data_IF_111511503775
#
_entry.id   IF_111511503775
#
_cell.length_a   1.000
_cell.length_b   1.000
_cell.length_c   1.000
_cell.angle_alpha   90.00
_cell.angle_beta   90.00
_cell.angle_gamma   90.00
#
_symmetry.space_group_name_H-M   'P 1'
#
loop_
_entity.id
_entity.type
_entity.pdbx_description
1 polymer ?
#
# COMPACT_ATOMS: atom_id res chain seq x y z
N UNK A 1 -40.38 22.94 36.24
CA UNK A 1 -40.60 23.48 37.88
C UNK A 1 -39.91 22.22 38.61
N UNK A 2 -38.83 22.51 39.83
CA UNK A 2 -38.36 23.36 40.14
C UNK A 2 -37.23 22.60 40.81
N UNK A 3 -35.88 22.65 40.66
CA UNK A 3 -34.93 23.34 41.57
C UNK A 3 -34.90 23.54 43.09
N UNK A 4 -33.92 23.50 43.63
CA UNK A 4 -33.37 23.60 44.79
C UNK A 4 -32.69 22.40 45.78
N UNK A 5 -31.31 22.24 45.88
CA UNK A 5 -30.01 22.83 46.27
C UNK A 5 -30.08 22.36 48.03
N UNK A 6 -28.85 22.08 48.20
CA UNK A 6 -28.14 22.50 49.69
C UNK A 6 -26.78 21.77 49.83
N UNK A 7 -25.42 22.53 50.35
CA UNK A 7 -24.66 22.50 50.72
C UNK A 7 -24.55 24.07 51.05
N UNK A 8 -23.78 23.99 52.90
CA UNK A 8 -22.22 23.63 53.67
C UNK A 8 -21.85 23.21 54.72
N UNK A 9 -20.74 22.39 55.15
CA UNK A 9 -19.51 23.24 55.38
C UNK A 9 -18.70 22.26 56.43
N UNK A 10 -17.75 22.15 56.00
CA UNK A 10 -16.45 22.09 56.71
C UNK A 10 -15.95 22.23 57.72
N UNK A 11 -15.20 21.71 58.72
CA UNK A 11 -14.72 21.87 60.11
C UNK A 11 -13.60 21.18 59.99
N UNK A 12 -12.40 22.88 60.12
CA UNK A 12 -10.55 22.54 60.50
C UNK A 12 -10.66 22.38 61.95
N UNK A 13 -9.41 21.13 62.21
CA UNK A 13 -8.81 21.39 62.83
C UNK A 13 -7.19 21.40 62.68
N UNK A 14 -6.50 22.05 63.28
CA UNK A 14 -5.39 22.69 63.25
C UNK A 14 -3.71 21.72 63.61
N UNK A 15 -2.75 21.33 63.00
CA UNK A 15 -1.44 20.70 63.54
C UNK A 15 -0.51 21.40 63.10
N UNK A 16 0.38 22.04 63.64
CA UNK A 16 1.56 22.74 63.11
C UNK A 16 3.18 22.27 62.81
N UNK A 17 3.83 23.24 62.45
CA UNK A 17 4.81 22.74 61.15
C UNK A 17 6.15 22.48 61.94
N UNK A 18 7.23 21.67 61.54
CA UNK A 18 8.66 23.04 61.53
C UNK A 18 9.17 22.60 60.03
N UNK A 19 9.71 23.78 60.05
CA UNK A 19 10.42 24.08 58.55
C UNK A 19 11.95 23.48 58.37
N UNK A 20 12.03 22.82 57.86
CA UNK A 20 13.96 23.01 57.32
C UNK A 20 14.19 23.28 55.48
N UNK A 21 15.44 24.16 55.49
CA UNK A 21 15.65 24.29 54.33
C UNK A 21 16.99 23.75 53.30
N UNK A 22 16.13 23.19 52.35
CA UNK A 22 17.47 22.64 51.32
C UNK A 22 17.30 23.11 49.61
N UNK A 23 17.23 23.66 49.34
CA UNK A 23 17.56 24.28 47.78
C UNK A 23 19.19 23.56 47.71
N UNK A 24 19.01 22.69 46.67
CA UNK A 24 20.31 22.58 45.57
C UNK A 24 19.74 21.68 44.64
N UNK A 25 19.43 21.72 43.23
CA UNK A 25 19.80 20.93 41.94
C UNK A 25 19.71 20.01 41.85
N UNK A 26 18.56 19.33 41.72
CA UNK A 26 18.21 18.33 40.44
C UNK A 26 17.63 18.67 39.27
N UNK A 27 17.37 19.82 38.69
CA UNK A 27 16.87 20.00 37.45
C UNK A 27 17.66 18.35 36.46
N UNK A 28 17.74 17.28 36.85
CA UNK A 28 18.13 16.29 36.27
C UNK A 28 17.46 16.14 34.52
N UNK A 29 17.15 16.58 34.11
CA UNK A 29 17.55 15.84 32.74
C UNK A 29 16.05 15.14 32.71
N UNK A 30 14.58 15.18 32.22
CA UNK A 30 14.22 14.26 31.45
C UNK A 30 14.46 13.97 30.23
N UNK A 31 14.52 12.33 30.68
CA UNK A 31 14.71 12.05 29.36
C UNK A 31 13.81 11.65 28.31
N UNK A 32 14.41 12.55 26.52
CA UNK A 32 13.78 12.86 25.86
C UNK A 32 13.55 11.90 25.25
N UNK A 33 11.32 12.33 25.47
CA UNK A 33 11.05 10.83 25.06
C UNK A 33 10.58 10.70 23.44
N UNK A 34 11.58 10.63 23.12
CA UNK A 34 11.43 10.69 21.88
C UNK A 34 12.71 9.28 21.06
N UNK A 35 12.58 8.19 21.53
CA UNK A 35 13.53 6.91 22.08
C UNK A 35 12.70 6.53 20.41
N UNK A 36 12.99 6.08 19.54
CA UNK A 36 12.68 6.13 18.41
C UNK A 36 11.31 5.06 18.17
N UNK A 37 10.33 5.54 17.23
CA UNK A 37 9.30 4.68 17.13
C UNK A 37 9.55 3.62 16.24
N UNK A 38 9.88 2.48 16.73
CA UNK A 38 10.76 1.40 16.11
C UNK A 38 9.87 1.38 14.03
N UNK A 39 10.76 1.40 13.60
CA UNK A 39 10.51 1.99 11.86
C UNK A 39 10.11 0.65 11.08
N UNK A 40 9.71 -0.51 12.44
CA UNK A 40 8.83 -1.71 11.35
C UNK A 40 7.51 -1.48 11.34
N UNK A 41 7.26 -1.36 10.48
CA UNK A 41 5.36 -1.12 10.13
C UNK A 41 4.53 -2.78 11.00
N UNK A 42 4.21 -2.56 11.93
CA UNK A 42 3.20 -3.82 12.53
C UNK A 42 2.01 -4.03 11.81
N UNK A 43 1.50 -4.88 11.90
CA UNK A 43 -0.14 -5.30 11.47
C UNK A 43 -0.59 -4.25 11.82
N UNK A 44 -1.51 -3.67 11.15
CA UNK A 44 -2.96 -3.27 10.91
C UNK A 44 -3.75 -3.29 11.67
N UNK A 45 -4.43 -2.46 12.01
CA UNK A 45 -5.69 -3.22 12.95
C UNK A 45 -7.04 -3.40 11.72
N UNK A 46 -7.73 -4.53 11.86
CA UNK A 46 -8.76 -5.26 11.25
C UNK A 46 -9.92 -3.48 10.54
N UNK A 47 -10.30 -2.70 11.37
CA UNK A 47 -10.93 -1.83 11.70
C UNK A 47 -9.99 -0.80 10.14
N UNK A 48 -9.17 -0.39 10.43
CA UNK A 48 -7.89 0.54 9.81
C UNK A 48 -7.63 -0.09 8.41
N UNK A 49 -7.75 -1.66 8.48
CA UNK A 49 -7.39 -1.90 6.93
C UNK A 49 -9.02 -1.87 6.49
N UNK A 50 -10.04 -2.21 6.85
CA UNK A 50 -11.16 -1.68 6.37
C UNK A 50 -11.57 -0.21 5.89
N UNK A 51 -11.48 1.10 7.00
CA UNK A 51 -11.30 2.03 6.45
C UNK A 51 -10.06 2.24 4.66
N UNK A 52 -8.71 2.06 5.34
CA UNK A 52 -7.58 2.17 4.01
C UNK A 52 -7.95 1.57 2.54
N UNK A 53 -8.92 0.10 2.71
CA UNK A 53 -9.53 -0.91 1.83
C UNK A 53 -10.29 0.24 1.17
N UNK A 54 -11.32 0.75 1.97
CA UNK A 54 -12.87 2.10 1.25
C UNK A 54 -11.72 3.25 0.41
N UNK A 55 -11.06 3.53 1.21
CA UNK A 55 -10.40 4.79 0.68
C UNK A 55 -9.91 4.26 -0.20
N UNK A 56 -9.35 3.10 -1.01
CA UNK A 56 -8.45 3.12 -2.07
C UNK A 56 -9.70 2.80 -3.32
N UNK A 57 -10.94 2.48 -2.54
CA UNK A 57 -11.98 2.63 -3.77
C UNK A 57 -12.62 4.14 -4.13
N UNK A 58 -12.30 5.12 -3.59
CA UNK A 58 -12.90 6.17 -3.36
C UNK A 58 -11.93 6.71 -4.01
N UNK A 59 -10.57 7.04 -3.64
CA UNK A 59 -10.02 7.54 -4.61
C UNK A 59 -9.11 6.86 -5.75
N UNK A 60 -9.91 5.73 -6.13
CA UNK A 60 -10.18 5.12 -7.01
C UNK A 60 -10.74 5.79 -8.40
N UNK A 61 -11.66 6.48 -8.15
CA UNK A 61 -12.31 7.60 -8.93
C UNK A 61 -11.77 8.46 -9.65
N UNK A 62 -10.69 8.75 -9.38
CA UNK A 62 -9.44 9.87 -9.91
C UNK A 62 -9.11 9.01 -10.65
N UNK A 63 -8.65 8.06 -10.42
CA UNK A 63 -7.96 7.18 -11.92
C UNK A 63 -7.05 5.86 -10.97
N UNK A 64 -6.31 5.09 -11.59
CA UNK A 64 -6.09 4.05 -10.84
C UNK A 64 -4.38 4.01 -9.60
N UNK A 65 -3.77 5.30 -9.78
CA UNK A 65 -2.19 5.74 -9.62
C UNK A 65 -2.72 5.45 -7.84
N UNK A 66 -3.59 6.46 -7.14
CA UNK A 66 -3.88 6.17 -6.17
C UNK A 66 -3.83 4.78 -5.55
N UNK A 67 -4.81 3.87 -5.86
CA UNK A 67 -4.74 2.69 -5.86
C UNK A 67 -3.42 1.87 -5.73
N UNK A 68 -2.84 1.93 -6.77
CA UNK A 68 -1.76 1.46 -6.54
C UNK A 68 -0.41 1.69 -5.85
N UNK A 69 -0.50 3.25 -5.35
CA UNK A 69 0.16 3.74 -4.19
C UNK A 69 -0.30 3.09 -3.00
N UNK A 70 -1.52 2.58 -2.58
CA UNK A 70 -2.06 2.21 -1.55
C UNK A 70 -1.91 0.54 -1.68
N UNK A 71 -1.81 0.08 -2.79
CA UNK A 71 -1.57 -1.69 -3.01
C UNK A 71 0.40 -2.01 -2.19
N UNK A 72 0.97 -0.94 -2.96
CA UNK A 72 2.31 -1.02 -2.55
C UNK A 72 2.81 -1.01 -1.23
N UNK A 73 2.06 -0.01 -0.50
CA UNK A 73 2.28 0.40 0.89
C UNK A 73 1.21 -0.59 1.71
N UNK A 74 0.05 -0.98 1.26
CA UNK A 74 -1.05 -2.35 2.31
C UNK A 74 0.55 -3.41 2.07
N UNK A 75 0.90 -4.24 1.32
CA UNK A 75 1.32 -5.39 0.58
C UNK A 75 2.68 -5.49 2.43
N UNK A 76 2.24 -6.56 3.13
CA UNK A 76 2.77 -7.26 3.86
C UNK A 76 2.33 -6.58 5.08
N UNK A 77 1.35 -5.57 5.46
CA UNK A 77 1.00 -4.71 6.26
C UNK A 77 -0.62 -5.12 6.94
N UNK A 78 -1.29 -4.93 5.72
CA UNK A 78 -2.90 -4.55 5.39
C UNK A 78 -3.58 -5.87 4.76
N UNK A 79 -3.77 -7.45 4.89
CA UNK A 79 -4.20 -7.43 4.41
C UNK A 79 -5.51 -8.33 3.17
N UNK A 80 -6.52 -6.97 3.67
CA UNK A 80 -7.83 -6.77 3.61
C UNK A 80 -7.37 -5.63 2.02
N UNK A 81 -6.59 -4.79 2.37
CA UNK A 81 -6.50 -3.47 1.67
C UNK A 81 -5.86 -3.81 0.58
N UNK A 82 -4.69 -4.69 0.71
CA UNK A 82 -3.72 -5.43 0.01
C UNK A 82 -4.45 -6.35 -0.91
N UNK A 83 -5.51 -7.13 -1.36
CA UNK A 83 -6.18 -7.28 -1.98
C UNK A 83 -7.17 -6.10 -2.92
N UNK A 84 -8.05 -5.38 -2.05
CA UNK A 84 -8.91 -4.66 -2.56
C UNK A 84 -8.55 -3.79 -3.20
N UNK A 85 -6.96 -3.02 -3.00
CA UNK A 85 -5.97 -1.74 -3.38
C UNK A 85 -6.21 -2.39 -5.03
N UNK A 86 -5.27 -3.70 -4.98
CA UNK A 86 -5.03 -4.58 -6.64
C UNK A 86 -6.29 -4.82 -7.50
N UNK A 87 -7.41 -5.30 -6.67
CA UNK A 87 -8.84 -5.26 -7.51
C UNK A 87 -9.03 -3.87 -7.97
N UNK A 88 -8.88 -2.77 -7.22
CA UNK A 88 -9.39 -1.20 -7.58
C UNK A 88 -8.27 -0.82 -8.42
N UNK A 89 -7.23 -0.94 -8.66
CA UNK A 89 -5.85 -0.87 -8.94
C UNK A 89 -5.88 -1.18 -10.46
N UNK A 90 -6.72 -2.41 -10.58
CA UNK A 90 -6.72 -3.56 -12.02
C UNK A 90 -8.17 -2.72 -12.22
N UNK A 91 -8.77 -2.95 -12.11
CA UNK A 91 -10.59 -2.25 -12.45
C UNK A 91 -10.24 -0.78 -12.91
N UNK A 92 -9.17 0.46 -12.13
CA UNK A 92 -9.86 1.64 -12.53
C UNK A 92 -8.44 1.65 -13.60
N UNK A 93 -7.68 1.34 -14.10
CA UNK A 93 -6.79 0.95 -15.29
C UNK A 93 -6.93 1.34 -16.31
N UNK A 94 -7.99 0.17 -17.24
CA UNK A 94 -8.77 0.39 -18.33
C UNK A 94 -9.52 1.92 -18.69
N UNK A 95 -10.63 2.20 -17.38
CA UNK A 95 -11.19 3.50 -17.71
C UNK A 95 -10.70 4.36 -17.44
N UNK A 96 -9.38 4.89 -16.23
CA UNK A 96 -8.48 5.77 -16.64
C UNK A 96 -7.89 5.72 -17.41
N UNK A 97 -7.27 4.87 -18.97
CA UNK A 97 -7.34 5.47 -20.30
C UNK A 97 -7.74 5.41 -21.33
N UNK A 98 -9.04 5.37 -21.52
CA UNK A 98 -10.20 5.60 -21.81
C UNK A 98 -10.20 6.72 -21.80
N UNK A 99 -10.36 7.41 -20.58
CA UNK A 99 -10.80 8.90 -19.98
C UNK A 99 -9.11 9.58 -20.40
N UNK A 100 -8.36 9.19 -20.63
CA UNK A 100 -7.38 9.90 -20.71
C UNK A 100 -7.47 10.23 -22.48
N UNK A 101 -7.63 9.20 -22.91
CA UNK A 101 -7.59 9.04 -24.80
C UNK A 101 -8.53 9.68 -25.23
N UNK A 102 -9.93 9.85 -24.47
CA UNK A 102 -10.77 10.43 -24.62
C UNK A 102 -10.81 11.69 -24.48
N UNK A 103 -10.31 12.15 -23.49
CA UNK A 103 -9.82 13.84 -23.10
C UNK A 103 -9.19 14.16 -24.09
N UNK A 104 -7.49 13.71 -24.44
CA UNK A 104 -7.06 14.06 -26.32
C UNK A 104 -7.59 14.19 -27.24
N UNK A 105 -8.84 13.20 -27.49
CA UNK A 105 -9.48 13.41 -29.00
C UNK A 105 -10.21 14.10 -28.89
N UNK A 106 -10.58 14.33 -27.57
CA UNK A 106 -11.96 15.70 -27.76
C UNK A 106 -11.09 17.10 -28.23
N UNK A 107 -9.80 17.44 -28.50
CA UNK A 107 -9.48 18.26 -29.01
C UNK A 107 -9.67 18.22 -30.45
N UNK A 108 -9.87 17.55 -31.21
CA UNK A 108 -10.32 17.63 -32.94
C UNK A 108 -11.70 18.31 -32.88
N UNK A 109 -11.35 18.85 -33.80
CA UNK A 109 -12.48 19.97 -34.79
C UNK A 109 -13.60 18.49 -35.22
N UNK A 110 -14.86 19.60 -34.99
CA UNK A 110 -15.94 18.99 -35.80
C UNK A 110 -16.26 17.20 -34.73
N UNK A 111 -15.08 16.54 -34.37
CA UNK A 111 -15.82 14.96 -33.75
C UNK A 111 -15.45 14.60 -32.30
N UNK A 112 -14.55 15.61 -31.67
CA UNK A 112 -14.09 15.67 -30.90
C UNK A 112 -15.18 15.76 -29.55
N UNK A 113 -16.40 16.20 -29.75
CA UNK A 113 -17.28 15.97 -28.54
C UNK A 113 -17.92 15.05 -28.52
N UNK A 114 -17.60 13.95 -29.45
CA UNK A 114 -17.85 12.36 -29.32
C UNK A 114 -16.90 12.23 -28.30
N UNK A 115 -16.01 12.12 -28.68
CA UNK A 115 -14.62 11.48 -27.58
C UNK A 115 -14.56 11.97 -25.92
N UNK A 116 -15.34 13.58 -26.44
CA UNK A 116 -15.89 14.20 -24.81
C UNK A 116 -16.88 13.07 -23.89
N UNK A 117 -17.91 12.68 -24.89
CA UNK A 117 -19.09 11.84 -24.04
C UNK A 117 -18.68 10.70 -23.79
N UNK A 118 -17.37 9.74 -24.62
CA UNK A 118 -17.54 8.88 -24.53
C UNK A 118 -16.48 8.79 -23.13
N UNK A 119 -15.45 9.84 -22.69
CA UNK A 119 -14.63 10.20 -21.86
C UNK A 119 -15.88 9.98 -20.88
N UNK A 120 -16.41 10.79 -20.46
CA UNK A 120 -17.84 10.98 -19.54
C UNK A 120 -18.31 9.95 -19.00
N UNK A 121 -18.84 9.16 -19.99
CA UNK A 121 -19.25 7.92 -19.60
C UNK A 121 -18.11 6.81 -19.04
N UNK A 122 -17.15 7.05 -19.51
CA UNK A 122 -16.04 6.03 -19.15
C UNK A 122 -16.03 6.09 -17.41
N UNK A 123 -16.00 7.80 -17.37
CA UNK A 123 -15.53 8.15 -16.22
C UNK A 123 -16.58 8.35 -14.84
N UNK A 124 -17.91 7.93 -15.55
CA UNK A 124 -19.36 7.89 -14.69
C UNK A 124 -19.11 6.42 -14.63
N UNK A 125 -18.93 5.59 -14.98
CA UNK A 125 -18.63 4.00 -15.13
C UNK A 125 -18.17 4.21 -13.77
N UNK A 126 -16.81 4.52 -14.06
CA UNK A 126 -15.51 4.27 -12.93
C UNK A 126 -16.13 4.58 -11.87
N UNK A 127 -16.26 6.05 -11.60
CA UNK A 127 -17.21 7.06 -10.42
C UNK A 127 -18.21 5.71 -9.37
N UNK A 128 -18.94 5.29 -10.26
CA UNK A 128 -20.21 4.65 -9.83
C UNK A 128 -19.45 3.06 -9.33
N UNK A 129 -18.55 2.62 -10.07
CA UNK A 129 -18.68 1.18 -9.44
C UNK A 129 -16.76 1.63 -8.49
N UNK A 130 -16.73 2.93 -8.74
CA UNK A 130 -15.59 2.96 -7.09
C UNK A 130 -16.37 3.22 -5.87
N UNK A 131 -17.56 3.76 -5.97
CA UNK A 131 -18.29 3.99 -4.85
C UNK A 131 -18.96 2.94 -4.19
N UNK A 132 -19.65 2.02 -5.41
CA UNK A 132 -20.31 0.33 -4.86
C UNK A 132 -19.10 -0.02 -4.10
N UNK A 133 -18.19 -0.76 -4.65
CA UNK A 133 -16.94 -1.17 -4.16
C UNK A 133 -16.39 -0.59 -3.21
N UNK A 134 -16.29 0.96 -2.02
CA UNK A 134 -15.69 1.56 -1.65
C UNK A 134 -16.99 1.10 -0.36
N UNK A 135 -18.54 0.91 -0.54
CA UNK A 135 -19.62 0.89 0.28
C UNK A 135 -19.66 -0.59 0.85
N UNK A 136 -19.29 -1.56 -0.11
CA UNK A 136 -19.01 -3.23 0.26
C UNK A 136 -17.75 -3.30 1.55
N UNK A 137 -16.32 -2.74 0.47
CA UNK A 137 -15.31 -2.17 1.58
C UNK A 137 -15.19 -1.90 2.70
N UNK A 138 -16.43 -1.00 3.54
CA UNK A 138 -16.35 -0.63 4.70
C UNK A 138 -17.74 -1.31 5.33
N UNK A 139 -18.27 -2.46 4.81
CA UNK A 139 -18.43 -3.76 5.45
C UNK A 139 -17.33 -4.55 5.81
N UNK A 140 -16.37 -4.87 5.17
CA UNK A 140 -15.32 -6.00 5.30
C UNK A 140 -15.82 -6.79 4.27
N UNK A 141 -16.46 -6.71 3.36
CA UNK A 141 -17.06 -7.69 2.51
C UNK A 141 -16.05 -7.60 0.96
N UNK A 142 -15.18 -8.36 0.74
CA UNK A 142 -14.51 -8.21 -0.54
C UNK A 142 -15.60 -8.12 -1.48
N UNK A 143 -14.79 -7.08 -2.40
CA UNK A 143 -15.77 -6.28 -3.94
C UNK A 143 -14.88 -7.57 -4.89
N UNK A 144 -15.47 -7.52 -6.27
CA UNK A 144 -15.07 -7.90 -6.90
C UNK A 144 -15.22 -7.42 -8.26
N UNK A 145 -14.99 -6.50 -9.26
CA UNK A 145 -15.45 -5.71 -10.41
C UNK A 145 -15.49 -6.60 -11.79
N UNK A 146 -17.02 -6.48 -11.63
CA UNK A 146 -17.13 -7.54 -13.00
C UNK A 146 -16.88 -7.88 -14.47
N UNK A 147 -15.80 -5.93 -14.63
CA UNK A 147 -15.43 -6.02 -15.37
C UNK A 147 -13.36 -6.04 -15.17
N UNK A 148 -13.27 -6.50 -14.37
CA UNK A 148 -11.69 -6.31 -14.37
C UNK A 148 -11.04 -7.31 -15.41
N UNK A 149 -10.42 -6.63 -15.67
CA UNK A 149 -9.33 -7.43 -16.86
C UNK A 149 -7.91 -7.89 -16.60
N UNK A 150 -7.74 -7.76 -15.30
CA UNK A 150 -6.54 -8.44 -14.40
C UNK A 150 -5.49 -8.22 -14.97
N UNK A 151 -5.32 -6.31 -16.05
CA UNK A 151 -4.27 -6.09 -16.61
C UNK A 151 -3.19 -5.89 -15.97
N UNK A 152 -2.99 -5.29 -14.90
CA UNK A 152 -1.59 -5.51 -14.59
C UNK A 152 -0.80 -6.48 -13.79
N UNK A 153 -1.76 -7.33 -13.49
CA UNK A 153 -1.20 -8.80 -12.82
C UNK A 153 -0.64 -9.26 -14.25
N UNK A 154 -1.40 -9.62 -15.58
CA UNK A 154 -0.85 -9.81 -16.75
C UNK A 154 0.99 -9.41 -17.25
N UNK A 155 0.52 -8.36 -17.35
CA UNK A 155 1.75 -7.40 -17.34
C UNK A 155 2.87 -7.66 -16.35
N UNK A 156 2.82 -7.86 -14.94
CA UNK A 156 3.55 -8.27 -13.70
C UNK A 156 3.95 -9.75 -13.96
N UNK A 157 3.46 -10.35 -14.27
CA UNK A 157 3.58 -12.15 -14.71
C UNK A 157 4.72 -12.31 -15.18
N UNK A 158 4.81 -11.82 -16.46
CA UNK A 158 5.55 -12.05 -17.66
C UNK A 158 6.89 -11.64 -17.46
N UNK A 159 6.85 -10.15 -16.40
CA UNK A 159 8.28 -9.86 -15.85
C UNK A 159 8.99 -10.65 -14.95
N UNK A 160 7.98 -11.64 -13.88
CA UNK A 160 8.74 -12.70 -13.39
C UNK A 160 8.79 -13.87 -13.89
N UNK A 161 7.80 -14.09 -14.92
CA UNK A 161 8.30 -15.57 -15.87
C UNK A 161 10.00 -15.42 -16.17
N UNK A 162 10.24 -14.56 -17.15
CA UNK A 162 11.83 -13.76 -17.46
C UNK A 162 13.12 -13.59 -16.51
N UNK A 163 12.72 -13.31 -14.96
CA UNK A 163 13.20 -13.06 -14.01
C UNK A 163 13.67 -14.46 -13.35
N UNK A 164 12.74 -15.42 -13.42
CA UNK A 164 12.89 -17.53 -13.21
C UNK A 164 14.05 -17.61 -13.75
N UNK A 165 13.53 -17.54 -15.30
CA UNK A 165 14.74 -17.90 -16.62
C UNK A 165 15.50 -16.90 -16.30
N UNK A 166 16.14 -16.33 -16.15
CA UNK A 166 17.83 -15.58 -15.70
C UNK A 166 18.10 -16.38 -14.49
N UNK A 167 17.17 -16.73 -13.62
CA UNK A 167 17.83 -16.86 -12.32
C UNK A 167 18.04 -18.74 -12.49
N UNK A 168 17.25 -19.42 -13.37
CA UNK A 168 17.81 -21.03 -13.75
C UNK A 168 19.13 -20.45 -15.05
N UNK A 169 18.64 -19.97 -15.96
CA UNK A 169 20.03 -19.91 -16.95
C UNK A 169 21.32 -19.37 -16.25
N UNK A 170 21.86 -19.17 -14.83
CA UNK A 170 22.68 -18.67 -14.40
C UNK A 170 23.20 -17.43 -14.88
N UNK A 171 24.14 -16.63 -14.32
CA UNK A 171 25.12 -15.38 -15.11
C UNK A 171 25.76 -15.89 -16.42
N UNK A 172 25.41 -15.80 -17.23
CA UNK A 172 26.04 -15.50 -18.75
C UNK A 172 27.04 -14.51 -18.78
N UNK A 173 28.34 -14.99 -18.36
CA UNK A 173 29.43 -14.24 -19.27
C UNK A 173 29.43 -13.76 -20.11
N UNK A 174 30.06 -12.66 -20.05
CA UNK A 174 30.37 -11.44 -21.59
C UNK A 174 30.36 -12.07 -22.63
N UNK A 175 30.85 -13.36 -22.72
CA UNK A 175 30.97 -14.30 -23.68
C UNK A 175 29.97 -15.15 -24.08
N UNK A 176 29.14 -15.08 -23.56
CA UNK A 176 27.91 -16.63 -23.60
C UNK A 176 27.84 -18.02 -22.55
N UNK A 177 28.93 -17.82 -22.00
CA UNK A 177 29.12 -19.25 -21.06
C UNK A 177 28.38 -18.72 -19.54
N UNK A 178 27.38 -20.35 -19.33
CA UNK A 178 26.52 -20.40 -18.23
C UNK A 178 27.74 -20.94 -17.15
N UNK A 179 27.67 -19.94 -15.72
CA UNK A 179 28.49 -19.43 -14.94
C UNK A 179 27.89 -21.05 -13.82
N UNK A 180 28.40 -22.22 -13.73
CA UNK A 180 27.32 -22.53 -12.56
C UNK A 180 28.11 -22.04 -11.43
N UNK A 181 27.15 -22.39 -10.27
CA UNK A 181 27.42 -21.90 -8.88
C UNK A 181 28.38 -22.75 -7.90
N UNK A 182 29.41 -23.82 -8.78
CA UNK A 182 30.38 -24.14 -8.12
C UNK A 182 32.19 -23.29 -8.79
N UNK A 183 31.70 -22.58 -9.86
CA UNK A 183 32.82 -21.69 -10.36
C UNK A 183 33.51 -22.48 -11.50
N UNK A 184 32.67 -23.96 -11.86
CA UNK A 184 33.38 -24.23 -12.94
C UNK A 184 33.14 -24.17 -14.28
N UNK A 185 33.09 -24.00 -15.54
CA UNK A 185 32.78 -23.09 -16.48
C UNK A 185 32.30 -25.16 -16.81
N UNK A 186 31.22 -25.17 -17.58
CA UNK A 186 30.94 -26.59 -18.03
C UNK A 186 31.89 -27.29 -18.92
N UNK A 187 32.50 -26.67 -19.25
CA UNK A 187 33.28 -27.01 -20.70
C UNK A 187 35.24 -27.28 -20.40
N UNK A 188 35.51 -27.88 -19.15
CA UNK A 188 36.62 -27.74 -18.95
C UNK A 188 37.25 -29.57 -19.25
N UNK A 189 37.79 -29.57 -20.10
CA UNK A 189 38.26 -31.17 -20.17
C UNK A 189 38.91 -31.63 -18.98
N UNK A 190 38.47 -32.69 -18.61
CA UNK A 190 38.82 -33.31 -17.43
C UNK A 190 40.71 -34.06 -17.73
N UNK A 191 41.48 -33.05 -16.35
CA UNK A 191 42.65 -33.55 -16.36
C UNK A 191 43.13 -35.15 -16.07
N UNK A 192 43.18 -36.34 -16.84
CA UNK A 192 43.85 -37.23 -16.80
C UNK A 192 43.71 -38.30 -15.43
N UNK A 193 42.97 -39.65 -16.10
CA UNK A 193 42.92 -40.86 -15.73
C UNK A 193 43.84 -41.44 -16.26
N UNK A 194 45.23 -41.02 -15.29
CA UNK A 194 46.53 -41.49 -15.65
C UNK A 194 46.74 -42.95 -14.42
N UNK A 195 46.56 -44.06 -14.95
CA UNK A 195 46.53 -44.93 -13.86
C UNK A 195 47.89 -45.47 -13.24
N UNK A 196 47.65 -45.79 -12.31
CA UNK A 196 48.74 -46.17 -11.47
C UNK A 196 49.26 -47.42 -12.33
N UNK A 197 50.20 -47.49 -12.33
CA UNK A 197 51.25 -49.31 -11.99
C UNK A 197 52.36 -48.95 -13.06
#
# INVERSE_FOLDING_TARGET
MAVSSSSPQRLSDSGAEPADPGSDDQAALAPNEYEGLSAQPGPVSVSDDQQLATLTHMLGVVGCVPSMIIHRWARGRARFTEQESLEAANFTLLPTLVVIAGALLAFIPWVGWIFAILAAAAWLILAISSVAAAVSANSGRPYRYRLNWYLYDALASRRQERRRERETSGPVTAQGQVVTPSGRTADAPEPGAGAQN
#
